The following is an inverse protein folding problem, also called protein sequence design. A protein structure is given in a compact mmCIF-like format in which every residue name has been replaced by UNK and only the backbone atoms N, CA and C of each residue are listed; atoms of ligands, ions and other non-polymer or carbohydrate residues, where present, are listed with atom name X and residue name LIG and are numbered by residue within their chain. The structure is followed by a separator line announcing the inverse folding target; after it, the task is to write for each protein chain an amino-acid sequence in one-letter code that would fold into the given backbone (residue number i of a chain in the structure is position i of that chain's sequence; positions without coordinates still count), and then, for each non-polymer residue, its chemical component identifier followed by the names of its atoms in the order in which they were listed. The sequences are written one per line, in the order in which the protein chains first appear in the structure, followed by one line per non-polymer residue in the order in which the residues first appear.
data_IF_904590413740
#
_entry.id   IF_904590413740
#
_cell.length_a   1.000
_cell.length_b   1.000
_cell.length_c   1.000
_cell.angle_alpha   90.00
_cell.angle_beta   90.00
_cell.angle_gamma   90.00
#
_symmetry.space_group_name_H-M   'P 1'
#
loop_
_entity.id
_entity.type
_entity.pdbx_description
1 polymer ?
#
# COMPACT_ATOMS: atom_id res chain seq x y z
N UNK A 1 -35.26 18.52 -11.13
CA UNK A 1 -34.30 17.88 -10.26
C UNK A 1 -33.18 19.04 -10.54
N UNK A 2 -32.35 18.87 -9.20
CA UNK A 2 -31.56 19.98 -9.09
C UNK A 2 -30.31 19.01 -9.62
N UNK A 3 -29.65 19.79 -10.24
CA UNK A 3 -27.92 19.13 -10.56
C UNK A 3 -27.38 18.50 -9.22
N UNK A 4 -26.32 17.87 -9.52
CA UNK A 4 -25.35 17.31 -8.77
C UNK A 4 -24.27 18.56 -8.08
N UNK A 5 -24.13 18.28 -6.71
CA UNK A 5 -23.14 19.58 -6.03
C UNK A 5 -21.51 19.37 -6.93
N UNK A 6 -21.48 18.19 -7.30
CA UNK A 6 -20.17 18.20 -7.95
C UNK A 6 -20.13 18.84 -9.01
N UNK A 7 -21.06 18.98 -9.70
CA UNK A 7 -21.02 19.44 -11.73
C UNK A 7 -21.15 21.25 -10.82
N UNK A 8 -20.07 22.28 -11.09
CA UNK A 8 -20.86 23.18 -11.87
C UNK A 8 -21.19 24.01 -13.30
N UNK A 9 -22.43 25.03 -13.62
CA UNK A 9 -22.90 25.59 -14.63
C UNK A 9 -23.03 26.75 -14.81
N UNK A 10 -22.23 27.25 -15.84
CA UNK A 10 -22.00 28.81 -15.66
C UNK A 10 -22.61 29.05 -17.25
N UNK A 11 -23.03 29.93 -17.39
CA UNK A 11 -24.08 31.09 -16.60
C UNK A 11 -25.29 30.60 -16.10
N UNK A 12 -25.96 30.53 -14.90
CA UNK A 12 -26.89 30.09 -14.66
C UNK A 12 -28.41 30.37 -14.98
N UNK A 13 -28.32 31.73 -15.91
CA UNK A 13 -29.29 32.51 -16.56
C UNK A 13 -28.98 33.06 -17.22
N UNK A 14 -29.81 32.96 -18.74
CA UNK A 14 -29.43 34.19 -19.65
C UNK A 14 -30.65 34.39 -20.97
N UNK A 15 -30.30 35.33 -21.85
CA UNK A 15 -31.08 35.74 -22.86
C UNK A 15 -30.76 34.80 -24.27
N UNK A 16 -32.07 34.50 -25.29
CA UNK A 16 -31.31 34.72 -26.44
C UNK A 16 -30.46 32.95 -26.27
N UNK A 17 -30.00 32.94 -27.86
CA UNK A 17 -29.14 32.10 -27.82
C UNK A 17 -27.72 31.86 -27.20
N UNK A 18 -27.66 31.36 -26.02
CA UNK A 18 -25.85 31.24 -25.22
C UNK A 18 -25.45 29.97 -24.96
N UNK A 19 -24.20 29.73 -24.59
CA UNK A 19 -23.43 28.83 -24.57
C UNK A 19 -23.48 28.56 -23.08
N UNK A 20 -23.58 27.24 -22.42
CA UNK A 20 -23.50 27.05 -21.27
C UNK A 20 -21.85 26.05 -20.69
N UNK A 21 -20.98 26.47 -19.83
CA UNK A 21 -20.19 25.64 -19.43
C UNK A 21 -19.98 24.72 -18.35
N UNK A 22 -19.71 23.56 -18.36
CA UNK A 22 -20.08 22.69 -17.57
C UNK A 22 -18.26 22.17 -16.81
N UNK A 23 -18.02 22.47 -15.78
CA UNK A 23 -16.94 22.09 -15.17
C UNK A 23 -17.08 21.06 -13.42
N UNK A 24 -15.96 20.20 -13.65
CA UNK A 24 -16.46 19.52 -12.15
C UNK A 24 -14.83 19.42 -11.52
N UNK A 25 -14.71 19.10 -10.61
CA UNK A 25 -13.35 18.48 -9.36
C UNK A 25 -13.10 17.18 -9.88
N UNK A 26 -11.84 16.90 -9.89
CA UNK A 26 -11.50 15.30 -10.22
C UNK A 26 -12.66 14.83 -9.03
N UNK A 27 -12.65 13.06 -10.13
CA UNK A 27 -13.08 12.21 -9.64
C UNK A 27 -12.30 11.30 -9.03
N UNK A 28 -12.12 11.11 -7.78
CA UNK A 28 -10.88 9.34 -7.53
C UNK A 28 -11.75 8.26 -7.42
N UNK A 29 -12.96 8.10 -7.34
CA UNK A 29 -14.07 6.99 -7.64
C UNK A 29 -13.87 6.32 -8.52
N UNK A 30 -13.56 4.77 -8.57
CA UNK A 30 -13.14 4.01 -9.92
C UNK A 30 -14.57 4.25 -10.69
N UNK A 31 -15.69 4.04 -10.11
CA UNK A 31 -17.44 4.93 -11.02
C UNK A 31 -17.86 5.54 -11.47
N UNK A 32 -18.48 5.80 -12.89
CA UNK A 32 -18.50 6.76 -13.24
C UNK A 32 -19.38 7.31 -12.43
N UNK A 33 -19.66 8.96 -12.60
CA UNK A 33 -21.44 9.56 -12.01
C UNK A 33 -21.19 10.44 -12.48
N UNK A 34 -23.05 10.42 -12.31
CA UNK A 34 -24.15 11.10 -13.59
C UNK A 34 -24.74 12.21 -12.78
N UNK A 35 -25.41 13.14 -13.39
CA UNK A 35 -26.31 14.07 -13.19
C UNK A 35 -27.29 14.43 -13.99
N UNK A 36 -28.12 15.33 -13.86
CA UNK A 36 -28.95 16.14 -14.94
C UNK A 36 -29.25 17.01 -14.47
N UNK A 37 -29.08 18.19 -15.69
CA UNK A 37 -29.46 19.93 -15.52
C UNK A 37 -30.15 19.81 -16.41
N UNK A 38 -31.69 20.74 -15.84
CA UNK A 38 -32.65 21.10 -16.39
C UNK A 38 -32.55 22.53 -16.73
N UNK A 39 -33.05 22.63 -17.68
CA UNK A 39 -33.31 24.39 -18.16
C UNK A 39 -34.45 24.46 -18.62
N UNK A 40 -34.72 25.78 -17.82
CA UNK A 40 -36.78 26.40 -17.72
C UNK A 40 -36.54 27.62 -18.43
N UNK A 41 -37.44 28.28 -19.57
CA UNK A 41 -37.45 28.96 -20.18
C UNK A 41 -38.86 30.04 -19.75
N UNK A 42 -39.21 31.23 -19.86
CA UNK A 42 -40.56 31.86 -19.71
C UNK A 42 -41.57 31.37 -20.99
N UNK A 43 -42.52 30.96 -20.64
CA UNK A 43 -43.35 30.46 -21.78
C UNK A 43 -43.30 29.00 -22.46
N UNK A 44 -42.24 28.60 -21.78
CA UNK A 44 -41.97 27.26 -22.25
C UNK A 44 -42.47 26.29 -20.90
N UNK A 45 -43.62 25.21 -21.03
CA UNK A 45 -44.34 24.56 -20.20
C UNK A 45 -43.38 23.24 -19.92
N UNK A 46 -42.60 22.63 -20.89
CA UNK A 46 -41.86 21.45 -20.31
C UNK A 46 -40.27 21.46 -20.92
N UNK A 47 -40.08 21.63 -19.68
CA UNK A 47 -38.54 21.60 -19.40
C UNK A 47 -37.04 21.09 -20.14
N UNK A 48 -36.67 21.61 -20.83
CA UNK A 48 -35.85 20.62 -21.34
C UNK A 48 -34.20 20.27 -20.49
N UNK A 49 -33.81 19.17 -20.73
CA UNK A 49 -32.75 18.37 -19.59
C UNK A 49 -31.89 17.93 -20.72
N UNK A 50 -30.33 17.80 -20.23
CA UNK A 50 -29.30 16.89 -20.44
C UNK A 50 -28.15 16.09 -19.48
N UNK A 51 -27.89 15.30 -20.24
CA UNK A 51 -27.09 14.14 -18.66
C UNK A 51 -25.78 14.59 -19.08
N UNK A 52 -25.13 14.51 -17.72
CA UNK A 52 -23.47 15.31 -17.79
C UNK A 52 -23.02 14.02 -17.02
N UNK A 53 -22.17 12.89 -17.55
CA UNK A 53 -21.26 12.09 -17.30
C UNK A 53 -19.68 12.48 -17.19
N UNK A 54 -19.49 12.25 -15.59
CA UNK A 54 -18.37 12.52 -15.18
C UNK A 54 -17.68 10.67 -15.06
N UNK A 55 -16.33 10.89 -16.07
CA UNK A 55 -16.00 9.18 -15.70
C UNK A 55 -14.83 8.82 -14.67
N UNK A 56 -15.25 7.39 -14.09
CA UNK A 56 -14.90 7.31 -13.05
C UNK A 56 -12.78 7.22 -13.51
N UNK A 57 -12.15 6.85 -12.21
CA UNK A 57 -10.70 7.50 -12.56
C UNK A 57 -10.34 5.52 -12.51
N UNK A 58 -9.13 5.72 -13.37
CA UNK A 58 -8.70 4.19 -13.82
C UNK A 58 -8.15 3.56 -12.37
N UNK A 59 -8.77 2.23 -12.29
CA UNK A 59 -8.13 1.57 -10.38
C UNK A 59 -6.46 1.71 -10.38
N UNK A 60 -6.14 2.24 -9.42
CA UNK A 60 -4.81 2.03 -9.20
C UNK A 60 -4.25 1.72 -7.85
N UNK A 61 -2.94 1.74 -7.38
CA UNK A 61 -2.21 1.26 -5.81
C UNK A 61 -1.03 1.98 -5.65
N UNK A 62 -0.98 3.02 -4.83
CA UNK A 62 -0.08 3.48 -4.71
C UNK A 62 0.84 3.42 -3.15
N UNK A 63 1.68 3.12 -3.39
CA UNK A 63 2.73 3.18 -1.78
C UNK A 63 3.02 4.84 -0.97
N UNK A 64 2.90 4.64 0.35
CA UNK A 64 2.86 6.47 0.63
C UNK A 64 4.73 6.04 0.90
N UNK A 65 5.21 5.59 0.59
CA UNK A 65 7.21 5.63 0.53
C UNK A 65 7.43 5.17 -0.43
N UNK A 66 6.51 5.02 -1.97
CA UNK A 66 7.28 5.04 -3.07
C UNK A 66 7.51 3.64 -3.49
N UNK A 67 8.16 3.57 -4.08
CA UNK A 67 9.10 1.78 -3.87
C UNK A 67 10.04 0.99 -2.74
N UNK A 68 10.06 1.97 -1.74
CA UNK A 68 11.40 0.92 -0.69
C UNK A 68 10.92 1.57 0.13
N UNK A 69 10.36 1.02 0.99
CA UNK A 69 10.94 1.85 2.49
C UNK A 69 11.94 0.53 3.65
N UNK A 70 12.28 1.45 4.68
CA UNK A 70 13.69 0.59 5.68
C UNK A 70 12.59 0.05 6.44
N UNK A 71 13.65 -0.81 7.42
CA UNK A 71 13.40 -1.71 8.54
C UNK A 71 14.48 -1.91 9.30
N UNK A 72 14.46 -2.24 10.67
CA UNK A 72 15.57 -2.11 11.44
C UNK A 72 15.93 -3.15 11.44
N UNK A 73 17.40 -3.70 11.78
CA UNK A 73 17.99 -5.15 11.81
C UNK A 73 17.34 -6.39 13.15
N UNK A 74 16.68 -5.30 14.01
CA UNK A 74 16.26 -6.27 15.24
C UNK A 74 14.71 -6.79 14.77
N UNK A 75 14.35 -6.66 13.32
CA UNK A 75 13.28 -7.23 12.85
C UNK A 75 12.00 -6.42 13.27
N UNK A 76 10.91 -7.35 13.74
CA UNK A 76 9.41 -6.77 14.18
C UNK A 76 8.80 -6.16 13.52
N UNK A 77 7.26 -5.77 14.00
CA UNK A 77 6.07 -5.50 12.99
C UNK A 77 6.75 -4.11 12.32
N UNK A 78 5.97 -3.93 10.71
CA UNK A 78 6.48 -2.74 10.12
C UNK A 78 4.91 -2.62 9.65
N UNK A 79 4.42 -0.96 9.27
CA UNK A 79 3.12 -1.04 8.66
C UNK A 79 3.44 -0.62 7.05
N UNK A 80 3.03 -1.32 6.38
CA UNK A 80 3.04 -0.88 4.54
C UNK A 80 1.88 0.05 4.19
N UNK A 81 2.19 1.54 4.06
CA UNK A 81 0.61 2.11 3.88
C UNK A 81 0.71 2.64 2.22
N UNK A 82 -0.52 2.85 2.08
CA UNK A 82 -0.84 3.36 0.77
C UNK A 82 -2.07 4.08 0.46
N UNK A 83 -2.28 4.38 -0.86
CA UNK A 83 -3.66 4.48 -1.26
C UNK A 83 -4.39 3.82 -2.10
N UNK A 84 -5.49 3.37 -2.93
CA UNK A 84 -6.09 2.71 -3.90
C UNK A 84 -7.73 3.03 -4.01
N UNK A 85 -8.50 2.84 -5.37
CA UNK A 85 -9.33 2.69 -5.53
C UNK A 85 -10.32 1.70 -5.35
N UNK A 86 -9.38 0.98 -5.50
CA UNK A 86 -10.05 -0.47 -5.76
C UNK A 86 -10.95 -1.33 -4.83
N UNK A 87 -12.01 -2.35 -5.20
CA UNK A 87 -12.53 -3.00 -4.50
C UNK A 87 -12.03 -3.61 -3.45
N UNK A 88 -11.09 -4.43 -3.52
CA UNK A 88 -10.04 -5.33 -2.86
C UNK A 88 -8.67 -4.95 -3.14
N UNK A 89 -7.60 -5.95 -2.47
CA UNK A 89 -6.54 -5.30 -2.21
C UNK A 89 -6.02 -6.87 -1.57
N UNK A 90 -5.10 -7.75 -2.62
CA UNK A 90 -4.39 -9.12 -1.35
C UNK A 90 -2.70 -8.16 -1.18
N UNK A 91 -2.37 -9.15 -0.23
CA UNK A 91 -1.38 -9.10 0.16
C UNK A 91 -0.01 -10.66 -0.33
N UNK A 92 1.09 -10.02 -0.96
CA UNK A 92 1.44 -11.50 -0.74
C UNK A 92 3.27 -11.09 -1.12
N UNK A 93 4.44 -11.78 -0.32
CA UNK A 93 5.34 -11.53 -0.41
C UNK A 93 5.88 -12.43 -1.64
N UNK A 94 6.58 -11.70 -2.62
CA UNK A 94 7.30 -12.18 -4.05
C UNK A 94 8.23 -12.18 -4.35
N UNK A 95 9.29 -11.81 -3.14
CA UNK A 95 11.15 -11.96 -3.59
C UNK A 95 11.71 -11.81 -2.34
N UNK A 96 12.77 -11.64 -2.16
CA UNK A 96 13.77 -11.56 -1.14
C UNK A 96 14.30 -12.26 0.03
N UNK A 97 14.73 -12.27 1.09
CA UNK A 97 16.18 -13.06 1.74
C UNK A 97 15.41 -13.71 3.07
N UNK A 98 14.50 -14.39 3.09
CA UNK A 98 13.42 -15.66 4.20
C UNK A 98 12.23 -14.74 3.79
N UNK A 99 10.94 -15.37 5.25
CA UNK A 99 9.96 -14.97 4.56
C UNK A 99 9.46 -13.88 5.82
N UNK A 100 8.22 -13.30 5.01
CA UNK A 100 7.85 -11.71 5.54
C UNK A 100 6.22 -12.83 6.15
N UNK A 101 6.37 -12.25 7.70
CA UNK A 101 4.93 -12.95 8.36
C UNK A 101 3.95 -11.91 7.44
N UNK A 102 2.72 -11.86 6.92
CA UNK A 102 1.71 -11.02 6.54
C UNK A 102 0.39 -11.09 7.27
N UNK A 103 0.12 -9.52 7.99
CA UNK A 103 -1.03 -9.78 8.70
C UNK A 103 -2.13 -10.47 7.80
N UNK A 104 -3.10 -11.45 8.46
CA UNK A 104 -3.96 -11.85 7.46
C UNK A 104 -5.29 -10.82 7.57
N UNK A 105 -5.49 -9.81 8.04
CA UNK A 105 -6.39 -9.12 7.70
C UNK A 105 -5.17 -7.13 7.35
N UNK A 106 -5.52 -7.06 6.37
CA UNK A 106 -5.09 -4.78 6.37
C UNK A 106 -6.68 -4.32 6.74
N UNK A 107 -6.26 -2.77 6.96
CA UNK A 107 -6.79 -1.56 6.71
C UNK A 107 -7.45 -1.23 5.13
N UNK A 108 -8.11 -0.74 5.07
CA UNK A 108 -8.93 -0.13 4.12
C UNK A 108 -10.27 0.81 4.03
N UNK A 109 -10.48 1.79 4.16
CA UNK A 109 -11.00 2.83 4.08
C UNK A 109 -11.79 3.13 5.39
N UNK A 110 -10.93 3.07 6.01
CA UNK A 110 -11.27 2.78 8.13
C UNK A 110 -11.43 1.81 8.11
N UNK A 111 -11.74 0.57 7.26
CA UNK A 111 -12.11 -0.97 7.50
C UNK A 111 -11.58 -2.13 7.53
N UNK A 112 -11.65 -2.75 8.59
CA UNK A 112 -10.49 -4.29 8.84
C UNK A 112 -11.35 -4.97 7.72
N UNK A 113 -10.02 -5.67 7.05
CA UNK A 113 -10.63 -6.75 5.81
C UNK A 113 -9.29 -7.65 5.66
N UNK A 114 -9.77 -8.97 5.52
CA UNK A 114 -9.49 -10.36 5.52
C UNK A 114 -8.31 -10.10 4.17
N UNK A 115 -6.73 -10.35 4.16
CA UNK A 115 -6.39 -10.58 3.02
C UNK A 115 -6.76 -11.25 1.83
N UNK A 116 -7.25 -10.64 0.48
CA UNK A 116 -7.67 -10.88 -0.48
C UNK A 116 -9.67 -10.81 -0.68
N UNK A 117 -10.11 -10.25 0.86
CA UNK A 117 -11.75 -10.27 0.70
C UNK A 117 -12.19 -8.50 -0.07
N UNK A 118 -13.09 -8.63 -0.45
CA UNK A 118 -13.63 -7.65 -0.95
C UNK A 118 -13.98 -6.59 0.27
N UNK A 119 -13.40 -5.45 0.10
CA UNK A 119 -14.05 -4.41 1.29
C UNK A 119 -15.09 -3.48 1.59
N UNK A 120 -15.35 -3.82 2.68
CA UNK A 120 -17.06 -3.95 3.53
C UNK A 120 -17.22 -2.15 2.82
N UNK A 121 -18.63 -2.29 1.88
CA UNK A 121 -19.29 -1.15 1.27
C UNK A 121 -18.20 -0.21 0.14
N UNK A 122 -17.05 -0.75 -0.50
CA UNK A 122 -16.53 -0.38 -1.21
C UNK A 122 -16.15 1.02 -1.59
N UNK A 123 -15.38 1.88 -0.85
CA UNK A 123 -15.14 2.92 -0.66
C UNK A 123 -14.36 3.38 -2.12
N UNK A 124 -13.80 2.84 -2.70
CA UNK A 124 -13.37 2.54 -3.89
C UNK A 124 -14.09 3.17 -5.11
N UNK A 125 -15.32 2.86 -4.87
CA UNK A 125 -16.39 3.26 -6.18
C UNK A 125 -16.48 4.70 -6.10
N UNK A 126 -16.23 5.29 -5.36
CA UNK A 126 -17.05 6.80 -5.00
C UNK A 126 -16.01 8.15 -4.86
N UNK A 127 -14.43 7.22 -4.13
CA UNK A 127 -13.60 7.74 -3.63
C UNK A 127 -12.08 7.19 -3.98
N UNK A 128 -11.03 7.37 -3.77
CA UNK A 128 -9.96 7.20 -2.93
C UNK A 128 -9.82 7.13 -1.85
N UNK A 129 -9.08 5.88 -0.78
CA UNK A 129 -8.94 5.60 0.12
C UNK A 129 -7.60 5.01 0.62
N UNK A 130 -7.17 5.35 1.75
CA UNK A 130 -5.81 4.43 2.36
C UNK A 130 -6.36 3.24 2.68
N UNK A 131 -4.79 2.70 2.32
CA UNK A 131 -4.34 1.40 3.20
C UNK A 131 -3.56 1.09 3.92
N UNK A 132 -3.67 0.36 5.09
CA UNK A 132 -2.35 -0.32 5.70
C UNK A 132 -2.27 -2.11 6.04
N UNK A 133 -1.24 -2.57 5.68
CA UNK A 133 -1.41 -4.09 6.07
C UNK A 133 0.00 -3.84 7.00
N UNK A 134 -0.18 -4.76 8.25
CA UNK A 134 1.25 -4.79 9.07
C UNK A 134 2.05 -6.25 8.27
N UNK A 135 3.35 -5.96 8.55
CA UNK A 135 4.33 -7.20 8.13
C UNK A 135 5.31 -7.47 8.52
N UNK A 136 5.68 -8.67 9.19
CA UNK A 136 6.61 -8.79 10.30
C UNK A 136 7.71 -9.00 10.43
N UNK A 137 9.17 -8.81 10.31
CA UNK A 137 10.12 -9.32 9.65
C UNK A 137 11.21 -10.51 10.87
N UNK A 138 11.85 -11.42 10.82
CA UNK A 138 12.64 -11.99 11.60
C UNK A 138 14.06 -10.65 11.67
N UNK A 139 14.54 -10.71 13.28
CA UNK A 139 15.55 -10.06 13.04
C UNK A 139 16.79 -10.63 12.20
N UNK A 140 17.94 -9.52 11.48
CA UNK A 140 18.96 -9.73 10.66
C UNK A 140 20.14 -9.93 11.42
N UNK A 141 20.56 -11.10 11.42
CA UNK A 141 21.50 -11.62 12.34
C UNK A 141 23.23 -11.57 11.56
N UNK A 142 22.70 -11.44 9.98
CA UNK A 142 23.94 -10.92 9.35
C UNK A 142 24.54 -9.78 9.61
N UNK A 143 25.76 -9.66 8.84
CA UNK A 143 26.35 -8.17 8.45
C UNK A 143 25.75 -7.86 7.01
N UNK A 144 25.02 -8.06 5.86
CA UNK A 144 24.57 -7.70 5.05
C UNK A 144 23.11 -7.28 4.79
N UNK A 145 22.83 -6.11 4.54
CA UNK A 145 21.15 -5.69 4.09
C UNK A 145 20.78 -6.86 3.59
N UNK A 146 19.17 -6.87 4.13
CA UNK A 146 18.13 -7.63 3.95
C UNK A 146 17.45 -7.36 2.84
N UNK A 147 16.50 -7.70 2.06
CA UNK A 147 15.28 -6.98 0.95
C UNK A 147 14.37 -8.12 1.37
N UNK A 148 13.24 -7.43 1.15
CA UNK A 148 11.86 -8.47 1.42
C UNK A 148 11.14 -7.53 -0.04
N UNK A 149 10.65 -8.03 -0.72
CA UNK A 149 9.86 -8.10 -1.68
C UNK A 149 8.13 -7.83 -1.27
N UNK A 150 7.45 -7.24 -1.46
CA UNK A 150 6.04 -7.37 -0.82
C UNK A 150 5.17 -6.77 -2.20
N UNK A 151 3.98 -7.19 -2.60
CA UNK A 151 3.30 -7.03 -3.59
C UNK A 151 2.19 -6.98 -3.25
N UNK A 152 0.80 -5.99 -3.68
CA UNK A 152 -0.26 -5.44 -3.58
C UNK A 152 -0.70 -6.23 -4.80
N UNK A 153 -2.38 -6.22 -4.64
CA UNK A 153 -2.21 -6.60 -6.03
C UNK A 153 -4.00 -5.96 -5.82
N UNK A 154 -4.61 -5.95 -7.01
CA UNK A 154 -6.82 -5.57 -6.54
C UNK A 154 -7.15 -6.44 -6.90
N UNK A 155 -6.74 -7.78 -6.99
CA UNK A 155 -7.57 -9.04 -7.33
C UNK A 155 -7.88 -9.09 -8.52
N UNK A 156 -7.33 -8.49 -9.71
CA UNK A 156 -7.42 -8.05 -10.74
C UNK A 156 -5.97 -7.84 -11.49
N UNK A 157 -5.43 -6.98 -12.88
CA UNK A 157 -4.48 -6.58 -13.20
C UNK A 157 -3.49 -6.06 -12.66
N UNK A 158 -4.38 -5.11 -11.75
CA UNK A 158 -3.56 -4.15 -10.98
C UNK A 158 -2.60 -4.64 -9.89
N UNK A 159 -1.17 -4.71 -10.23
CA UNK A 159 -0.68 -4.65 -8.89
C UNK A 159 0.45 -3.89 -8.81
N UNK A 160 1.44 -3.70 -7.75
CA UNK A 160 2.54 -2.84 -7.04
C UNK A 160 3.68 -3.61 -6.48
N UNK A 161 4.83 -3.28 -6.26
CA UNK A 161 5.52 -3.71 -5.03
C UNK A 161 6.79 -2.39 -4.41
N UNK A 162 6.80 -3.02 -3.00
CA UNK A 162 7.52 -2.08 -2.53
C UNK A 162 8.21 -3.06 -1.66
N UNK A 163 9.88 -2.75 -2.02
CA UNK A 163 11.07 -3.31 -1.15
C UNK A 163 11.37 -2.63 -0.01
N UNK A 164 11.33 -3.83 0.93
CA UNK A 164 11.29 -3.51 2.36
C UNK A 164 12.53 -4.11 2.78
N UNK A 165 13.63 -2.66 2.85
CA UNK A 165 15.24 -2.99 3.19
C UNK A 165 15.34 -2.75 4.57
N UNK A 166 15.62 -4.26 5.42
CA UNK A 166 16.46 -4.14 6.46
C UNK A 166 17.50 -4.52 6.68
N UNK A 167 18.07 -3.25 7.76
CA UNK A 167 19.34 -3.01 8.17
C UNK A 167 19.97 -4.45 8.47
N UNK A 168 21.60 -4.30 7.83
CA UNK A 168 22.30 -5.11 8.85
C UNK A 168 23.16 -5.68 9.92
N UNK A 169 22.65 -6.26 10.72
CA UNK A 169 23.39 -6.67 12.27
C UNK A 169 24.41 -6.23 12.49
N UNK A 170 24.84 -5.94 13.53
CA UNK A 170 26.04 -6.00 14.08
C UNK A 170 27.54 -7.07 14.09
N UNK A 171 28.06 -6.84 13.46
CA UNK A 171 29.85 -7.71 13.15
C UNK A 171 30.29 -7.84 14.80
N UNK A 172 29.78 -9.32 15.30
CA UNK A 172 30.11 -9.98 16.66
C UNK A 172 31.35 -11.42 15.84
N UNK A 173 32.16 -11.45 17.04
CA UNK A 173 32.68 -12.58 17.08
C UNK A 173 33.20 -13.12 18.74
N UNK A 174 33.31 -14.10 18.99
CA UNK A 174 33.84 -14.31 20.57
C UNK A 174 33.95 -16.03 20.75
N UNK A 175 34.57 -16.40 21.50
CA UNK A 175 35.09 -17.63 22.17
C UNK A 175 34.02 -18.22 23.01
N UNK A 176 33.22 -19.14 23.28
CA UNK A 176 32.40 -19.95 24.02
C UNK A 176 32.75 -20.10 25.62
N UNK A 177 34.15 -19.92 26.11
CA UNK A 177 34.61 -19.82 27.00
C UNK A 177 36.10 -19.18 27.07
N UNK A 178 35.90 -18.68 28.12
CA UNK A 178 37.42 -17.81 28.27
C UNK A 178 38.83 -18.67 28.38
N UNK A 179 38.83 -19.50 28.77
CA UNK A 179 40.01 -20.39 29.52
C UNK A 179 39.33 -22.14 29.10
N UNK A 180 40.71 -22.96 28.82
CA UNK A 180 40.70 -23.94 28.32
C UNK A 180 41.57 -24.66 29.62
N UNK A 181 41.67 -26.03 30.33
CA UNK A 181 42.48 -27.09 30.52
C UNK A 181 42.89 -28.28 29.48
N UNK A 182 44.05 -27.78 29.59
CA UNK A 182 44.19 -28.97 28.55
C UNK A 182 45.08 -30.36 29.75
N UNK A 183 44.62 -31.69 29.94
CA UNK A 183 45.09 -32.35 30.60
C UNK A 183 46.79 -32.92 30.44
N UNK A 184 47.22 -33.34 31.97
CA UNK A 184 48.78 -33.07 31.53
C UNK A 184 49.39 -34.77 30.68
N UNK A 185 48.07 -35.22 30.02
CA UNK A 185 48.20 -36.43 29.65
C UNK A 185 48.22 -36.36 27.96
N UNK A 186 47.40 -34.95 27.60
CA UNK A 186 47.15 -34.65 27.12
C UNK A 186 45.74 -34.90 26.39
N UNK A 187 45.75 -34.35 25.21
CA UNK A 187 43.97 -34.64 24.49
C UNK A 187 43.87 -33.39 24.02
N UNK A 188 42.63 -33.89 23.29
CA UNK A 188 41.53 -32.67 22.37
C UNK A 188 40.94 -32.03 23.78
N UNK A 189 40.80 -31.00 23.44
CA UNK A 189 39.79 -30.10 24.28
C UNK A 189 39.24 -29.30 22.94
N UNK A 190 37.86 -28.86 22.77
CA UNK A 190 36.92 -27.85 22.20
C UNK A 190 36.94 -27.01 22.84
N UNK A 191 36.84 -25.53 21.88
CA UNK A 191 36.61 -24.37 22.30
C UNK A 191 35.64 -23.72 20.99
N UNK A 192 34.05 -23.39 21.52
CA UNK A 192 33.22 -22.97 20.27
C UNK A 192 33.51 -21.47 20.37
N UNK A 193 33.60 -21.13 18.94
CA UNK A 193 33.12 -19.71 18.04
C UNK A 193 32.06 -19.58 18.17
N UNK A 194 31.37 -18.35 17.97
CA UNK A 194 30.09 -17.77 17.71
C UNK A 194 30.44 -16.44 17.00
N UNK A 195 30.51 -16.36 15.62
CA UNK A 195 30.85 -14.87 15.10
C UNK A 195 29.47 -15.03 13.70
N UNK A 196 29.08 -14.07 13.42
CA UNK A 196 28.37 -13.60 12.22
C UNK A 196 29.20 -13.11 10.96
N UNK A 197 30.87 -12.74 10.98
CA UNK A 197 31.20 -12.39 10.01
C UNK A 197 32.58 -13.13 10.17
N UNK A 198 33.22 -13.17 8.95
CA UNK A 198 34.51 -14.19 8.32
C UNK A 198 35.81 -13.67 9.58
N UNK A 199 36.20 -14.49 10.24
CA UNK A 199 37.19 -14.78 11.21
C UNK A 199 38.56 -15.44 11.14
N UNK A 200 39.84 -15.36 11.52
CA UNK A 200 41.19 -15.84 12.04
C UNK A 200 41.76 -16.04 12.71
N UNK A 201 42.88 -17.16 13.41
CA UNK A 201 43.13 -17.19 14.49
C UNK A 201 44.30 -17.56 14.23
N UNK A 202 45.15 -16.75 15.31
CA UNK A 202 47.15 -16.85 15.22
C UNK A 202 47.76 -17.07 16.10
#
# INVERSE_FOLDING_TARGET
MAKASWLTVSPMSGSGNESLNNSAQEHTGRESRETTVTGTATGVETPDTYQVEQAGKAEFIQFNDGAEMAAQKDGGEVTVTGKSNSAKLSFSQVGGSGELDIAENYTAGGKSTANGQAIAGDPGASAEYEFSVKVTLPENGTIEEREFTLQVNNGGSISKQIVIKQAAGDAYFRFAKESITIPQAGGNVSVNIESNTTWNIS
#
